data_IF_016288672918
#
_entry.id   IF_016288672918
#
_cell.length_a   1.000
_cell.length_b   1.000
_cell.length_c   1.000
_cell.angle_alpha   90.00
_cell.angle_beta   90.00
_cell.angle_gamma   90.00
#
_symmetry.space_group_name_H-M   'P 1'
#
loop_
_entity.id
_entity.type
_entity.pdbx_description
1 polymer ?
#
# COMPACT_ATOMS: atom_id res chain seq x y z
N UNK A 1 32.18 -1.31 -15.56
CA UNK A 1 32.68 -0.29 -15.17
C UNK A 1 32.00 1.05 -15.14
N UNK A 2 31.30 1.11 -16.08
CA UNK A 2 30.40 2.26 -16.06
C UNK A 2 29.46 2.92 -15.16
N UNK A 3 28.73 1.71 -14.63
CA UNK A 3 27.68 1.46 -14.23
C UNK A 3 27.57 2.12 -12.38
N UNK A 4 28.93 1.60 -12.17
CA UNK A 4 29.22 1.97 -10.69
C UNK A 4 29.96 3.44 -10.38
N UNK A 5 30.00 4.30 -11.58
CA UNK A 5 30.44 5.43 -11.78
C UNK A 5 29.00 6.60 -12.00
N UNK A 6 28.46 5.82 -13.01
CA UNK A 6 26.67 6.40 -12.78
C UNK A 6 26.05 6.51 -11.22
N UNK A 7 26.20 5.43 -10.80
CA UNK A 7 25.22 5.04 -9.20
C UNK A 7 26.57 5.72 -8.12
N UNK A 8 27.63 6.20 -8.27
CA UNK A 8 28.47 6.71 -7.56
C UNK A 8 28.17 8.33 -8.00
N UNK A 9 27.79 9.14 -8.77
CA UNK A 9 27.45 10.59 -9.32
C UNK A 9 26.29 11.01 -8.71
N UNK A 10 24.82 9.45 -8.81
CA UNK A 10 23.55 9.98 -8.28
C UNK A 10 23.54 9.94 -7.17
N UNK A 11 24.39 9.20 -5.99
CA UNK A 11 24.20 9.82 -4.79
C UNK A 11 25.00 10.26 -4.46
N UNK A 12 25.64 11.07 -4.90
CA UNK A 12 26.58 12.10 -4.46
C UNK A 12 25.38 13.27 -4.49
N UNK A 13 24.92 13.35 -5.98
CA UNK A 13 24.05 14.77 -5.87
C UNK A 13 22.79 14.68 -5.33
N UNK A 14 22.69 13.05 -4.90
CA UNK A 14 21.18 13.10 -4.06
C UNK A 14 21.74 13.55 -2.17
N UNK A 15 22.62 13.22 -1.96
CA UNK A 15 23.39 13.65 -0.66
C UNK A 15 23.68 14.96 -1.10
N UNK A 16 24.00 15.71 -1.93
CA UNK A 16 24.57 17.17 -2.14
C UNK A 16 22.75 18.04 -2.14
N UNK A 17 21.96 17.04 -2.64
CA UNK A 17 20.44 18.01 -2.65
C UNK A 17 19.78 18.39 -1.10
N UNK A 18 20.53 16.92 -0.33
CA UNK A 18 19.81 16.91 0.72
C UNK A 18 20.50 17.89 2.11
N UNK A 19 21.83 18.08 1.48
CA UNK A 19 22.36 18.80 2.08
C UNK A 19 22.03 20.39 2.09
N UNK A 20 22.05 20.74 0.69
CA UNK A 20 20.88 21.89 0.22
C UNK A 20 20.02 22.55 0.75
N UNK A 21 19.11 21.29 1.03
CA UNK A 21 18.05 21.48 1.38
C UNK A 21 17.18 20.61 2.74
N UNK A 22 17.95 20.90 3.62
CA UNK A 22 18.12 20.29 4.80
C UNK A 22 16.07 20.45 5.42
N UNK A 23 15.58 19.50 5.39
CA UNK A 23 14.33 18.97 6.03
C UNK A 23 14.54 18.75 7.09
N UNK A 24 13.17 19.03 7.93
CA UNK A 24 13.43 18.13 9.85
C UNK A 24 13.44 16.66 9.60
N UNK A 25 12.58 15.74 8.71
CA UNK A 25 12.92 14.69 8.34
C UNK A 25 13.86 14.11 8.17
N UNK A 26 15.04 14.92 7.84
CA UNK A 26 16.74 14.28 6.97
C UNK A 26 17.35 13.96 8.43
N UNK A 27 16.64 14.81 9.42
CA UNK A 27 17.79 14.93 10.69
C UNK A 27 16.99 13.52 11.74
N UNK A 28 15.87 13.42 11.36
CA UNK A 28 14.70 12.72 12.42
C UNK A 28 14.67 10.84 12.31
N UNK A 29 14.50 10.72 13.70
CA UNK A 29 14.94 9.36 14.05
C UNK A 29 13.58 8.66 12.90
N UNK A 30 13.52 7.74 12.32
CA UNK A 30 12.91 7.06 11.27
C UNK A 30 12.92 7.86 9.82
N UNK A 31 13.68 8.26 9.72
CA UNK A 31 14.00 9.94 8.60
C UNK A 31 12.71 9.84 7.70
N UNK A 32 12.26 9.74 6.60
CA UNK A 32 11.11 10.00 5.81
C UNK A 32 10.15 8.85 6.05
N UNK A 33 10.48 7.58 6.53
CA UNK A 33 9.85 6.56 7.02
C UNK A 33 8.93 6.57 7.93
N UNK A 34 8.64 7.72 8.78
CA UNK A 34 7.65 7.85 9.73
C UNK A 34 6.09 8.33 8.78
N UNK A 35 6.61 8.84 7.42
CA UNK A 35 5.83 9.33 6.60
C UNK A 35 4.57 8.04 5.78
N UNK A 36 3.56 7.80 6.45
CA UNK A 36 2.74 6.56 6.16
C UNK A 36 2.77 6.87 4.56
N UNK A 37 2.71 7.61 3.51
CA UNK A 37 2.68 8.08 2.05
C UNK A 37 4.20 7.15 1.48
N UNK A 38 5.49 7.15 2.83
CA UNK A 38 6.66 7.09 2.22
C UNK A 38 6.46 5.55 2.18
N UNK A 39 6.08 4.94 3.04
CA UNK A 39 6.03 3.65 3.33
C UNK A 39 5.33 2.91 2.43
N UNK A 40 4.04 3.65 2.06
CA UNK A 40 3.24 2.89 0.96
C UNK A 40 3.91 2.89 -0.59
N UNK A 41 4.07 3.79 -0.60
CA UNK A 41 5.19 4.44 -2.12
C UNK A 41 6.50 3.53 -2.30
N UNK A 42 7.38 2.68 -0.62
CA UNK A 42 8.27 2.00 -1.19
C UNK A 42 7.77 1.03 -0.95
N UNK A 43 6.60 0.56 -0.31
CA UNK A 43 5.79 -1.07 -0.73
C UNK A 43 5.38 -0.93 -2.74
N UNK A 44 4.65 0.04 -2.94
CA UNK A 44 3.99 -0.10 -3.92
C UNK A 44 5.37 -0.23 -4.99
N UNK A 45 6.53 0.43 -5.31
CA UNK A 45 7.28 0.48 -5.93
C UNK A 45 8.36 -1.16 -5.62
N UNK A 46 8.47 -1.35 -4.63
CA UNK A 46 9.03 -2.91 -4.44
C UNK A 46 8.23 -3.91 -5.31
N UNK A 47 6.87 -3.61 -4.78
CA UNK A 47 5.51 -4.52 -5.72
C UNK A 47 6.11 -4.18 -7.28
N UNK A 48 6.18 -3.42 -7.64
CA UNK A 48 6.18 -3.08 -9.23
C UNK A 48 7.93 -3.57 -9.59
N UNK A 49 8.77 -3.35 -8.86
CA UNK A 49 10.03 -3.42 -9.34
C UNK A 49 9.96 -5.09 -9.80
N UNK A 50 9.27 -5.90 -8.08
CA UNK A 50 9.44 -7.69 -7.99
C UNK A 50 8.58 -8.25 -9.53
N UNK A 51 7.39 -7.46 -10.10
CA UNK A 51 6.51 -7.47 -10.86
C UNK A 51 7.42 -7.43 -12.51
N UNK A 52 8.06 -6.36 -12.59
CA UNK A 52 8.57 -6.30 -13.69
C UNK A 52 9.85 -7.52 -13.76
N UNK A 53 10.53 -7.08 -12.60
CA UNK A 53 11.46 -8.92 -12.92
C UNK A 53 10.83 -10.18 -12.97
N UNK A 54 9.87 -9.92 -12.80
CA UNK A 54 8.92 -11.32 -12.69
C UNK A 54 8.49 -11.45 -14.34
N UNK A 55 7.89 -10.62 -14.73
CA UNK A 55 7.96 -10.02 -16.58
C UNK A 55 9.01 -11.01 -17.17
N UNK A 56 10.16 -9.77 -17.13
CA UNK A 56 11.94 -10.74 -17.46
C UNK A 56 11.65 -11.17 -17.24
N UNK A 57 11.68 -12.07 -16.48
CA UNK A 57 12.10 -13.53 -16.33
C UNK A 57 11.16 -14.53 -16.14
N UNK A 58 9.71 -14.58 -16.40
CA UNK A 58 8.99 -14.98 -16.66
C UNK A 58 9.08 -16.11 -15.54
N UNK A 59 9.61 -15.99 -14.11
CA UNK A 59 9.51 -16.27 -12.99
C UNK A 59 8.61 -16.25 -11.72
N UNK A 60 8.30 -18.01 -12.41
CA UNK A 60 6.47 -18.74 -10.88
C UNK A 60 6.93 -17.97 -9.38
N UNK A 61 8.39 -17.73 -9.07
CA UNK A 61 8.39 -17.30 -7.46
C UNK A 61 8.50 -15.87 -7.36
N UNK A 62 8.56 -14.91 -8.36
CA UNK A 62 9.09 -13.76 -8.53
C UNK A 62 7.08 -13.06 -8.83
N UNK A 63 6.20 -13.80 -9.22
CA UNK A 63 4.87 -13.48 -9.56
C UNK A 63 4.11 -14.28 -8.23
N UNK A 64 4.67 -14.96 -7.46
CA UNK A 64 3.99 -15.23 -5.90
C UNK A 64 4.41 -14.31 -5.01
N UNK A 65 5.62 -13.65 -5.03
CA UNK A 65 6.79 -12.80 -3.89
C UNK A 65 5.46 -11.32 -4.13
N UNK A 66 5.70 -11.35 -5.81
CA UNK A 66 4.74 -9.85 -6.09
C UNK A 66 3.27 -10.19 -5.77
N UNK A 67 2.14 -10.98 -5.49
CA UNK A 67 1.06 -11.15 -5.59
C UNK A 67 1.49 -11.04 -3.67
N UNK A 68 2.07 -11.69 -3.18
CA UNK A 68 2.15 -11.87 -1.85
C UNK A 68 2.03 -10.30 -1.10
N UNK A 69 2.89 -9.26 -1.72
CA UNK A 69 3.33 -7.96 -1.64
C UNK A 69 2.13 -7.12 -2.35
N UNK A 70 1.03 -7.51 -3.13
CA UNK A 70 -0.18 -6.62 -3.60
C UNK A 70 -1.09 -6.92 -2.75
N UNK A 71 -1.21 -8.20 -1.60
CA UNK A 71 -2.19 -8.36 -0.54
C UNK A 71 -1.94 -7.08 0.47
N UNK A 72 -0.66 -6.58 0.69
CA UNK A 72 -0.87 -5.78 1.32
C UNK A 72 -0.15 -4.06 0.53
N UNK A 73 0.21 -4.01 -0.29
CA UNK A 73 0.24 -2.97 -0.96
C UNK A 73 -0.76 -2.10 -1.57
N UNK A 74 -1.94 -2.92 -2.20
CA UNK A 74 -3.24 -2.55 -2.96
C UNK A 74 -4.05 -1.70 -1.74
N UNK A 75 -4.10 -2.20 -0.69
CA UNK A 75 -5.09 -1.74 0.48
C UNK A 75 -4.85 -0.65 1.22
N UNK A 76 -3.09 -0.85 1.16
CA UNK A 76 -2.46 0.12 1.74
C UNK A 76 -3.01 1.71 0.99
N UNK A 77 -2.23 1.52 0.14
CA UNK A 77 -2.62 2.86 -1.09
C UNK A 77 -3.42 3.63 -1.01
N UNK A 78 -4.95 2.19 -0.83
CA UNK A 78 -6.31 2.95 -1.20
C UNK A 78 -6.37 3.56 0.07
N UNK A 79 -6.21 2.96 1.58
CA UNK A 79 -6.32 3.58 2.88
C UNK A 79 -5.79 5.02 2.72
N UNK A 80 -4.30 4.76 2.21
CA UNK A 80 -3.45 6.42 2.23
C UNK A 80 -4.14 7.44 1.56
N UNK A 81 -4.47 7.19 0.29
CA UNK A 81 -5.90 7.88 -0.94
C UNK A 81 -6.63 8.20 0.12
N UNK A 82 -7.69 7.22 0.76
CA UNK A 82 -9.23 7.94 1.33
C UNK A 82 -8.76 8.83 2.32
N UNK A 83 -7.42 8.52 3.29
CA UNK A 83 -7.40 9.48 4.41
C UNK A 83 -6.46 10.23 4.28
N UNK A 84 -6.13 10.97 2.91
CA UNK A 84 -5.39 11.84 2.93
C UNK A 84 -6.24 13.09 1.94
N UNK A 85 -6.78 12.46 0.94
CA UNK A 85 -7.98 13.58 0.57
C UNK A 85 -9.08 13.55 1.18
N UNK A 86 -9.65 12.36 2.31
CA UNK A 86 -10.68 12.75 2.92
C UNK A 86 -10.52 13.86 4.24
N UNK A 87 -9.47 13.53 4.73
CA UNK A 87 -9.09 14.68 6.10
C UNK A 87 -8.80 15.95 4.83
N UNK A 88 -8.35 15.99 4.12
CA UNK A 88 -7.59 17.66 3.33
C UNK A 88 -9.54 18.39 2.93
N UNK A 89 -10.23 17.38 2.59
CA UNK A 89 -11.26 18.23 2.25
C UNK A 89 -12.01 18.79 3.48
N UNK A 90 -11.69 18.17 4.34
CA UNK A 90 -12.45 18.63 6.09
C UNK A 90 -11.82 19.73 6.51
N UNK A 91 -10.18 19.62 6.59
CA UNK A 91 -9.44 20.67 6.62
C UNK A 91 -7.64 19.91 6.17
N UNK A 92 -7.51 21.05 5.76
CA UNK A 92 -6.05 20.64 5.05
C UNK A 92 -4.71 20.24 6.11
N UNK A 93 -5.30 21.48 7.22
CA UNK A 93 -4.34 21.64 8.27
C UNK A 93 -4.29 20.37 8.99
N UNK A 94 -4.99 19.28 8.61
CA UNK A 94 -4.91 17.79 9.85
C UNK A 94 -3.84 17.11 8.94
N UNK A 95 -3.36 17.58 8.03
CA UNK A 95 -2.30 16.13 6.88
C UNK A 95 -0.95 16.98 6.16
N UNK A 96 -0.97 18.60 6.07
CA UNK A 96 -0.53 19.34 5.82
C UNK A 96 -0.07 20.45 7.15
N UNK A 97 1.40 20.45 7.83
CA UNK A 97 1.64 22.10 8.23
C UNK A 97 1.41 23.09 7.04
N UNK A 98 1.16 24.35 8.04
CA UNK A 98 0.70 25.13 7.71
C UNK A 98 2.07 26.54 6.86
N UNK A 99 3.29 25.55 7.31
CA UNK A 99 4.47 25.75 6.21
C UNK A 99 4.56 25.07 5.17
N UNK A 100 4.27 24.02 4.36
CA UNK A 100 4.46 23.22 3.77
C UNK A 100 3.73 23.96 2.61
N UNK A 101 3.95 24.05 1.40
CA UNK A 101 2.82 24.09 0.09
C UNK A 101 3.26 22.80 -0.90
N UNK A 102 2.28 22.27 -0.89
CA UNK A 102 2.78 20.85 -2.17
C UNK A 102 2.00 21.14 -2.96
N UNK A 103 2.54 21.28 -4.28
CA UNK A 103 2.04 21.69 -6.01
C UNK A 103 0.86 20.37 -6.08
N UNK A 104 -0.49 20.82 -6.84
CA UNK A 104 -1.29 19.95 -7.08
C UNK A 104 -0.78 18.70 -7.89
N UNK A 105 0.08 18.78 -8.62
CA UNK A 105 0.53 17.02 -9.29
C UNK A 105 1.34 16.49 -8.76
N UNK A 106 2.45 17.51 -7.72
CA UNK A 106 3.22 16.09 -6.89
C UNK A 106 2.10 16.15 -5.63
N UNK A 107 1.02 16.15 -5.46
CA UNK A 107 -0.04 15.51 -4.54
C UNK A 107 -0.64 14.88 -4.68
N UNK A 108 -1.05 14.67 -6.05
CA UNK A 108 -1.69 13.43 -6.76
C UNK A 108 -0.90 12.75 -6.60
N UNK A 109 0.70 12.97 -7.54
CA UNK A 109 1.44 11.47 -7.42
C UNK A 109 1.88 10.80 -6.60
N UNK A 110 1.69 11.61 -4.78
CA UNK A 110 2.19 10.84 -3.83
C UNK A 110 0.94 10.03 -3.40
N UNK A 111 -0.64 10.75 -3.38
CA UNK A 111 -1.57 10.29 -2.55
C UNK A 111 -2.57 9.64 -3.36
N UNK A 112 -2.93 9.86 -4.48
CA UNK A 112 -3.55 9.28 -5.85
C UNK A 112 -3.10 7.95 -6.56
N UNK A 113 -2.23 8.56 -7.62
CA UNK A 113 -1.35 7.75 -8.39
C UNK A 113 -1.16 6.23 -7.69
N UNK A 114 -0.27 6.16 -6.76
CA UNK A 114 -0.08 4.76 -6.27
C UNK A 114 -1.36 3.96 -5.95
N UNK A 115 -2.37 4.55 -5.37
CA UNK A 115 -4.01 3.83 -5.55
C UNK A 115 -4.40 3.50 -7.28
N UNK A 116 -4.47 3.78 -7.36
CA UNK A 116 -5.15 4.21 -8.72
C UNK A 116 -3.85 2.72 -10.03
N UNK A 117 -2.77 3.18 -9.74
CA UNK A 117 -1.99 2.27 -10.54
C UNK A 117 -2.03 0.44 -9.78
N UNK A 118 -1.64 0.18 -8.91
CA UNK A 118 -2.12 -0.63 -7.95
C UNK A 118 -3.30 -1.38 -8.26
N UNK A 119 -4.83 -0.31 -7.96
CA UNK A 119 -5.64 -1.15 -8.55
C UNK A 119 -5.90 -1.43 -9.99
N UNK A 120 -5.59 -0.66 -11.32
CA UNK A 120 -5.36 -1.43 -12.19
C UNK A 120 -4.86 -2.59 -12.37
N UNK A 121 -3.99 -2.94 -11.50
CA UNK A 121 -2.53 -4.20 -11.64
C UNK A 121 -3.18 -5.56 -11.00
N UNK A 122 -3.76 -5.16 -10.01
CA UNK A 122 -4.84 -5.82 -9.08
C UNK A 122 -5.78 -6.18 -10.04
N UNK A 123 -6.96 -5.60 -10.88
CA UNK A 123 -7.83 -5.66 -11.63
C UNK A 123 -7.70 -5.88 -12.79
N UNK A 124 -6.78 -6.18 -13.28
CA UNK A 124 -6.59 -6.61 -14.50
C UNK A 124 -5.37 -7.25 -15.16
N UNK A 125 -4.31 -7.13 -14.15
CA UNK A 125 -2.78 -8.01 -14.31
C UNK A 125 -2.16 -8.97 -13.85
N UNK A 126 -3.54 -9.29 -12.34
CA UNK A 126 -3.34 -10.34 -11.48
C UNK A 126 -4.29 -11.16 -11.23
N UNK A 127 -3.63 -12.25 -10.84
CA UNK A 127 -4.38 -13.50 -10.39
C UNK A 127 -5.10 -12.95 -9.06
N UNK A 128 -6.58 -13.46 -9.27
CA UNK A 128 -7.10 -13.45 -7.97
C UNK A 128 -6.88 -13.44 -6.43
N UNK A 129 -6.66 -12.66 -5.40
CA UNK A 129 -6.57 -12.29 -3.85
C UNK A 129 -7.13 -13.68 -3.29
N UNK A 130 -6.49 -14.50 -2.72
CA UNK A 130 -7.03 -16.02 -1.93
C UNK A 130 -7.34 -15.50 -0.56
N UNK A 131 -6.68 -14.04 -0.17
CA UNK A 131 -7.00 -13.86 1.22
C UNK A 131 -8.77 -13.88 1.59
N UNK A 132 -9.11 -14.23 2.98
CA UNK A 132 -10.66 -14.40 3.38
C UNK A 132 -10.88 -13.08 4.47
N UNK A 133 -11.78 -12.62 4.45
CA UNK A 133 -12.35 -11.32 5.39
C UNK A 133 -11.52 -11.51 6.83
N UNK A 134 -11.69 -12.64 7.91
CA UNK A 134 -10.93 -12.39 8.71
C UNK A 134 -9.19 -12.11 8.78
N UNK A 135 -8.44 -12.83 8.33
CA UNK A 135 -6.98 -12.52 7.73
C UNK A 135 -6.92 -10.90 6.94
N UNK A 136 -7.53 -10.51 6.45
CA UNK A 136 -7.57 -9.35 5.63
C UNK A 136 -7.53 -8.37 6.67
N UNK A 137 -8.88 -8.49 7.97
CA UNK A 137 -8.82 -7.61 9.29
C UNK A 137 -7.98 -7.69 9.82
N UNK A 138 -7.58 -8.89 10.05
CA UNK A 138 -5.84 -9.25 11.05
C UNK A 138 -4.60 -8.25 10.70
N UNK A 139 -4.64 -8.02 9.11
CA UNK A 139 -3.67 -8.05 8.42
C UNK A 139 -3.48 -6.45 8.41
N UNK A 140 -4.79 -5.84 8.42
CA UNK A 140 -5.20 -4.54 8.44
C UNK A 140 -4.59 -3.96 9.94
N UNK A 141 -5.36 -4.35 11.05
CA UNK A 141 -5.15 -4.25 12.29
C UNK A 141 -3.86 -4.35 12.34
N UNK A 142 -2.85 -5.56 12.30
CA UNK A 142 -1.42 -5.13 12.20
C UNK A 142 -0.55 -4.02 11.59
N UNK A 143 -0.81 -3.81 10.49
CA UNK A 143 -0.29 -2.82 9.65
C UNK A 143 -0.78 -1.39 10.36
N UNK A 144 -2.16 -1.17 10.91
CA UNK A 144 -2.15 0.61 11.56
C UNK A 144 -2.04 0.69 12.57
N UNK A 145 -1.74 -0.77 13.42
CA UNK A 145 -1.33 -0.47 14.76
C UNK A 145 -0.16 -0.53 15.01
N UNK A 146 0.34 -1.19 14.01
CA UNK A 146 1.87 -1.37 13.86
C UNK A 146 2.56 0.16 13.64
N UNK A 147 2.07 0.59 12.60
CA UNK A 147 1.97 2.05 12.10
C UNK A 147 1.89 3.20 13.26
N UNK A 148 0.90 2.88 13.97
CA UNK A 148 0.71 3.54 15.20
C UNK A 148 2.18 3.55 16.28
N UNK A 149 2.15 2.52 16.44
CA UNK A 149 3.66 1.74 16.98
C UNK A 149 4.36 2.98 16.71
N UNK A 150 5.47 2.53 15.58
CA UNK A 150 6.16 3.40 14.95
C UNK A 150 6.01 4.62 15.04
N UNK A 151 4.88 5.24 14.65
CA UNK A 151 4.88 6.85 14.96
C UNK A 151 5.12 7.28 16.36
N UNK A 152 4.55 6.45 16.88
CA UNK A 152 5.36 6.84 18.77
C UNK A 152 6.19 6.49 18.78
N UNK A 153 7.29 6.13 18.51
CA UNK A 153 8.36 5.62 18.89
C UNK A 153 9.17 6.48 18.15
N UNK A 154 8.80 6.96 16.51
CA UNK A 154 9.26 8.17 15.86
C UNK A 154 9.17 9.50 17.09
N UNK A 155 8.06 10.25 17.45
CA UNK A 155 7.76 10.84 18.06
C UNK A 155 8.56 11.31 19.78
N UNK A 156 8.55 9.88 20.09
CA UNK A 156 9.15 9.48 21.24
C UNK A 156 11.08 10.21 21.63
N UNK A 157 11.34 10.07 20.52
CA UNK A 157 12.96 9.97 19.81
C UNK A 157 12.73 11.86 19.01
N UNK A 158 11.49 12.05 18.14
CA UNK A 158 12.07 13.74 17.77
C UNK A 158 11.38 14.93 18.21
N UNK A 159 10.15 14.41 19.14
CA UNK A 159 9.49 15.48 20.10
C UNK A 159 8.04 16.31 18.86
N UNK A 160 7.85 15.32 17.68
CA UNK A 160 7.31 15.93 16.71
C UNK A 160 6.50 14.77 16.17
N UNK A 161 5.19 15.06 15.79
CA UNK A 161 4.04 14.18 14.77
C UNK A 161 4.53 14.80 12.85
N UNK A 162 4.76 13.62 12.03
CA UNK A 162 5.04 13.96 10.91
C UNK A 162 3.38 14.76 10.00
N UNK A 163 1.99 14.64 10.99
CA UNK A 163 0.89 15.12 10.40
C UNK A 163 0.70 15.52 11.81
N UNK A 164 -0.35 16.94 11.62
CA UNK A 164 -0.82 17.55 12.72
C UNK A 164 -2.12 16.75 13.40
N UNK A 165 -2.80 16.18 12.40
CA UNK A 165 -3.86 15.40 13.10
C UNK A 165 -3.25 14.49 14.47
N UNK A 166 -2.19 13.86 14.40
CA UNK A 166 -1.54 13.19 15.37
C UNK A 166 -1.68 14.30 17.10
N UNK A 167 -1.14 15.14 16.99
CA UNK A 167 -0.96 16.36 17.66
C UNK A 167 -2.29 16.69 18.41
N UNK A 168 -3.26 16.91 17.50
CA UNK A 168 -4.45 17.74 17.42
C UNK A 168 -4.99 16.41 18.50
N UNK A 169 -5.44 15.42 18.41
CA UNK A 169 -6.32 14.15 18.94
C UNK A 169 -5.35 13.67 20.15
N UNK A 170 -6.49 13.21 21.23
CA UNK A 170 -6.13 12.51 22.54
C UNK A 170 -5.68 11.09 22.35
N UNK A 171 -5.05 10.41 22.83
CA UNK A 171 -4.75 8.63 23.10
C UNK A 171 -5.99 8.20 22.20
N UNK A 172 -7.07 8.68 22.66
CA UNK A 172 -8.68 7.97 22.55
C UNK A 172 -8.93 8.18 21.04
N UNK A 173 -8.99 9.38 20.53
CA UNK A 173 -8.88 9.81 19.16
C UNK A 173 -8.31 9.12 18.32
N UNK A 174 -7.05 8.90 19.04
CA UNK A 174 -5.56 8.13 17.69
C UNK A 174 -6.03 6.60 17.76
N UNK A 175 -6.80 6.29 19.28
CA UNK A 175 -7.13 4.65 19.43
C UNK A 175 -8.21 5.01 17.68
N UNK A 176 -9.29 5.49 18.00
CA UNK A 176 -10.42 5.87 16.84
C UNK A 176 -9.86 5.87 15.28
N UNK A 177 -9.17 6.63 15.31
CA UNK A 177 -8.19 7.12 14.09
C UNK A 177 -7.82 5.61 13.32
N UNK A 178 -6.79 4.81 14.19
CA UNK A 178 -6.17 3.89 13.78
C UNK A 178 -7.54 2.65 13.70
N UNK A 179 -8.06 2.62 14.39
CA UNK A 179 -9.36 1.81 14.46
C UNK A 179 -9.89 1.63 12.76
N UNK A 180 -10.29 2.92 12.64
CA UNK A 180 -11.12 3.35 11.18
C UNK A 180 -10.68 3.01 9.84
N UNK A 181 -9.26 3.42 10.26
CA UNK A 181 -8.22 2.93 9.21
C UNK A 181 -7.89 1.42 9.35
N UNK A 182 -8.07 1.18 9.81
CA UNK A 182 -8.21 -0.81 10.04
C UNK A 182 -9.38 -1.20 9.11
N UNK A 183 -10.32 -0.50 9.48
CA UNK A 183 -11.80 -1.08 9.37
C UNK A 183 -11.71 -0.66 7.65
N UNK A 184 -11.35 0.60 7.09
CA UNK A 184 -11.47 0.98 5.64
C UNK A 184 -10.47 0.27 4.89
N UNK A 185 -9.34 -0.01 5.67
CA UNK A 185 -8.45 -1.21 4.99
C UNK A 185 -9.29 -2.81 4.60
N UNK A 186 -9.57 -3.00 5.35
CA UNK A 186 -9.69 -4.33 5.44
C UNK A 186 -11.23 -4.28 4.43
N UNK A 187 -12.51 -3.57 4.71
CA UNK A 187 -13.63 -3.42 3.50
C UNK A 187 -13.00 -2.69 2.10
N UNK A 188 -12.03 -2.41 1.97
CA UNK A 188 -11.48 -1.72 0.67
C UNK A 188 -10.28 -3.72 0.21
N UNK A 189 -9.89 -4.32 1.07
CA UNK A 189 -9.36 -5.42 0.67
C UNK A 189 -10.73 -6.46 -0.19
N UNK A 190 -11.79 -6.26 0.76
CA UNK A 190 -13.00 -7.08 0.78
C UNK A 190 -13.50 -6.93 -0.74
N UNK A 191 -13.67 -5.44 -0.79
CA UNK A 191 -14.12 -4.44 -1.92
C UNK A 191 -13.35 -5.02 -3.17
N UNK A 192 -12.18 -4.85 -3.50
CA UNK A 192 -11.43 -5.17 -4.41
C UNK A 192 -10.98 -6.76 -4.65
N UNK A 193 -11.48 -7.72 -3.65
CA UNK A 193 -11.46 -9.06 -4.04
C UNK A 193 -13.33 -9.45 -5.04
N UNK A 194 -13.96 -8.34 -4.46
CA UNK A 194 -15.44 -8.75 -5.24
C UNK A 194 -15.36 -7.77 -6.23
N UNK A 195 -14.48 -6.93 -6.49
CA UNK A 195 -14.79 -5.96 -7.76
C UNK A 195 -13.86 -7.08 -8.55
N UNK A 196 -12.61 -7.66 -8.32
CA UNK A 196 -12.06 -8.11 -9.02
C UNK A 196 -12.83 -9.66 -9.38
N UNK A 197 -13.40 -10.43 -9.06
CA UNK A 197 -13.84 -11.71 -9.53
C UNK A 197 -15.16 -11.24 -10.42
N UNK A 198 -16.00 -9.98 -9.84
CA UNK A 198 -17.25 -9.48 -11.05
C UNK A 198 -16.01 -8.78 -12.53
N UNK A 199 -15.02 -8.30 -12.23
CA UNK A 199 -14.15 -8.03 -13.66
C UNK A 199 -13.73 -8.93 -14.28
N UNK A 200 -13.13 -10.26 -13.70
CA UNK A 200 -12.54 -11.18 -14.88
C UNK A 200 -13.39 -12.50 -14.76
N UNK A 201 -14.68 -12.38 -13.73
CA UNK A 201 -15.97 -13.09 -14.13
C UNK A 201 -15.78 -14.93 -13.43
N UNK A 202 -14.82 -14.31 -12.35
CA UNK A 202 -14.73 -15.44 -11.28
C UNK A 202 -15.55 -15.41 -10.40
N UNK A 203 -17.16 -14.91 -10.49
CA UNK A 203 -18.14 -14.85 -9.48
C UNK A 203 -19.46 -15.90 -9.98
N UNK A 204 -18.66 -16.69 -11.57
CA UNK A 204 -20.45 -17.31 -11.84
C UNK A 204 -19.40 -18.66 -11.33
N UNK A 205 -20.33 -19.17 -10.21
CA UNK A 205 -20.78 -20.44 -9.50
C UNK A 205 -20.98 -21.67 -11.06
N UNK A 206 -20.32 -21.65 -12.22
CA UNK A 206 -20.94 -22.67 -12.75
C UNK A 206 -21.35 -24.03 -12.00
N UNK A 207 -22.61 -24.27 -11.90
CA UNK A 207 -23.39 -25.32 -11.35
C UNK A 207 -22.65 -26.72 -11.81
N UNK A 208 -21.71 -27.72 -10.87
CA UNK A 208 -21.28 -28.22 -11.55
C UNK A 208 -22.18 -29.37 -12.17
N UNK A 209 -22.59 -29.53 -13.61
CA UNK A 209 -23.10 -30.11 -14.12
C UNK A 209 -22.41 -31.77 -14.13
N UNK A 210 -22.85 -32.58 -13.49
CA UNK A 210 -22.34 -34.01 -14.19
C UNK A 210 -22.45 -34.35 -15.34
N UNK A 211 -21.42 -34.19 -16.18
CA UNK A 211 -21.90 -35.06 -17.42
C UNK A 211 -21.83 -36.34 -17.08
N UNK A 212 -22.89 -36.55 -17.82
CA UNK A 212 -23.77 -38.43 -18.00
C UNK A 212 -22.95 -39.12 -18.60
N UNK A 213 -21.12 -38.97 -18.57
CA UNK A 213 -20.67 -40.19 -19.23
C UNK A 213 -19.62 -40.76 -18.20
N UNK A 214 -19.72 -40.60 -16.83
CA UNK A 214 -18.28 -41.04 -15.91
C UNK A 214 -18.68 -42.50 -15.15
N UNK A 215 -20.34 -43.23 -15.73
CA UNK A 215 -20.35 -44.01 -15.36
C UNK A 215 -20.50 -45.66 -15.58
N UNK A 216 -19.74 -45.90 -16.81
CA UNK A 216 -19.76 -46.57 -17.52
C UNK A 216 -17.97 -47.22 -17.87
N UNK A 217 -18.17 -47.58 -16.44
CA UNK A 217 -16.30 -48.42 -16.77
C UNK A 217 -15.67 -48.76 -15.34
N UNK A 218 -16.89 -49.41 -15.00
CA UNK A 218 -16.73 -51.13 -14.34
C UNK A 218 -17.65 -52.00 -14.60
N UNK A 219 -17.63 -53.20 -15.05
CA UNK A 219 -18.20 -53.95 -15.49
C UNK A 219 -18.30 -54.72 -16.52
N UNK A 220 -17.17 -55.37 -16.85
CA UNK A 220 -17.22 -56.59 -18.04
C UNK A 220 -16.20 -57.09 -17.95
N UNK A 221 -16.09 -58.07 -17.42
CA UNK A 221 -14.62 -59.32 -18.22
C UNK A 221 -13.32 -59.66 -17.80
#
# INVERSE_FOLDING_TARGET
MAGAAAWGILLSHFEDRMHENPNQANQAYGWHFQYLTVIGLSLSTLTFGVALLADITSSRRLFLIKNLLSVCSAPLEVVISVLYWGLRVIDERLVIPPDIFIPLHADISFHATPSVVMLIDLLLLSPPWTITALPALMLSGAIAFGYWFWIEQCFSQNGWYPYPIFEALPTSGRIGLFTASAVVMALSTITLKWLHGRVNGFDNPMKPESRSGDMKRKGGL
#
